data_IF_604647047762
#
_entry.id   IF_604647047762
#
_cell.length_a   1.000
_cell.length_b   1.000
_cell.length_c   1.000
_cell.angle_alpha   90.00
_cell.angle_beta   90.00
_cell.angle_gamma   90.00
#
_symmetry.space_group_name_H-M   'P 1'
#
loop_
_entity.id
_entity.type
_entity.pdbx_description
1 polymer ?
#
# COMPACT_ATOMS: atom_id res chain seq x y z
N UNK A 1 -13.07 -13.82 -7.72
CA UNK A 1 -12.69 -12.80 -6.82
C UNK A 1 -12.71 -11.47 -7.62
N UNK A 2 -13.38 -10.16 -7.45
CA UNK A 2 -13.78 -9.28 -8.23
C UNK A 2 -12.96 -7.84 -7.63
N UNK A 3 -11.95 -7.73 -8.24
CA UNK A 3 -10.72 -6.90 -8.08
C UNK A 3 -11.83 -5.49 -8.33
N UNK A 4 -12.00 -4.45 -7.68
CA UNK A 4 -12.93 -3.24 -7.80
C UNK A 4 -12.18 -1.96 -7.65
N UNK A 5 -11.54 -1.07 -8.74
CA UNK A 5 -10.89 -0.03 -9.12
C UNK A 5 -12.03 0.98 -8.41
N UNK A 6 -11.26 2.04 -8.01
CA UNK A 6 -11.99 3.38 -7.49
C UNK A 6 -12.14 4.34 -8.33
N UNK A 7 -12.43 3.90 -10.01
CA UNK A 7 -12.47 4.19 -11.15
C UNK A 7 -12.15 3.50 -12.10
N UNK A 8 -13.34 3.47 -13.17
CA UNK A 8 -12.57 2.62 -14.12
C UNK A 8 -11.59 3.02 -15.24
N UNK A 9 -11.33 4.11 -14.69
CA UNK A 9 -9.86 4.58 -16.08
C UNK A 9 -8.75 5.05 -15.24
N UNK A 10 -8.82 4.68 -13.73
CA UNK A 10 -7.47 4.80 -12.89
C UNK A 10 -6.90 3.44 -12.20
N UNK A 11 -5.68 2.69 -13.89
CA UNK A 11 -5.08 1.72 -13.74
C UNK A 11 -3.88 2.25 -12.98
N UNK A 12 -3.54 2.85 -12.32
CA UNK A 12 -2.41 2.82 -12.00
C UNK A 12 -2.29 2.92 -10.55
N UNK A 13 -3.58 2.82 -9.82
CA UNK A 13 -3.84 2.61 -8.77
C UNK A 13 -4.57 0.74 -8.45
N UNK A 14 -4.12 0.04 -7.39
CA UNK A 14 -4.84 -1.30 -6.77
C UNK A 14 -4.49 -1.47 -5.66
N UNK A 15 -5.49 -1.53 -4.96
CA UNK A 15 -5.36 -2.05 -3.36
C UNK A 15 -5.44 -3.66 -3.84
N UNK A 16 -4.36 -4.28 -3.77
CA UNK A 16 -3.90 -5.38 -3.89
C UNK A 16 -4.62 -6.71 -2.99
N UNK A 17 -4.52 -6.40 -1.41
CA UNK A 17 -4.91 -7.14 -0.27
C UNK A 17 -4.46 -5.85 1.03
N UNK A 18 -5.58 -6.59 1.89
CA UNK A 18 -5.47 -5.87 3.18
C UNK A 18 -6.13 -7.17 4.39
N UNK A 19 -5.33 -6.51 5.61
CA UNK A 19 -6.01 -7.81 6.32
C UNK A 19 -4.74 -7.72 7.65
N UNK A 20 -5.28 -7.87 8.95
CA UNK A 20 -4.25 -8.04 10.19
C UNK A 20 -3.57 -6.37 10.30
N UNK A 21 -4.38 -5.20 10.02
CA UNK A 21 -3.84 -4.20 10.27
C UNK A 21 -3.22 -3.47 9.39
N UNK A 22 -2.88 -4.31 7.97
CA UNK A 22 -1.60 -3.27 7.00
C UNK A 22 -2.38 -4.01 5.78
N UNK A 23 -1.90 -2.77 4.38
CA UNK A 23 -3.07 -2.81 3.61
C UNK A 23 -1.22 -3.57 2.51
N UNK A 24 -1.63 -3.88 1.01
CA UNK A 24 -0.92 -3.88 0.06
C UNK A 24 -1.52 -2.98 -1.28
N UNK A 25 -0.65 -2.09 -1.40
CA UNK A 25 -1.13 -1.05 -2.28
C UNK A 25 -0.48 -1.51 -3.79
N UNK A 26 -0.28 -1.12 -5.17
CA UNK A 26 -0.10 -0.81 -6.15
C UNK A 26 0.13 0.53 -6.51
N UNK A 27 1.21 1.36 -6.75
CA UNK A 27 0.80 2.66 -7.45
C UNK A 27 2.29 2.95 -8.44
N UNK A 28 1.61 2.79 -9.95
CA UNK A 28 1.98 2.50 -11.11
C UNK A 28 2.60 1.10 -11.36
N UNK A 29 3.92 0.71 -10.90
CA UNK A 29 4.80 -0.52 -11.57
C UNK A 29 5.41 -0.76 -9.79
N UNK A 30 5.14 -0.08 -8.79
CA UNK A 30 5.47 -0.28 -7.41
C UNK A 30 4.59 -0.91 -6.90
N UNK A 31 4.75 -1.44 -5.27
CA UNK A 31 3.76 -2.05 -4.79
C UNK A 31 4.27 -1.65 -3.19
N UNK A 32 3.71 -1.16 -2.17
CA UNK A 32 3.75 -1.01 -1.16
C UNK A 32 3.13 -1.12 0.21
N UNK A 33 3.60 -1.70 1.04
CA UNK A 33 2.60 -2.10 2.16
C UNK A 33 2.62 -0.72 3.22
N UNK A 34 1.46 -0.72 3.61
CA UNK A 34 0.95 0.47 4.53
C UNK A 34 0.27 -0.18 5.81
N UNK A 35 0.64 0.62 6.69
CA UNK A 35 -0.33 0.19 7.84
C UNK A 35 -1.66 0.49 7.57
N UNK A 36 -3.04 0.27 7.97
CA UNK A 36 -4.16 0.07 8.01
C UNK A 36 -4.76 -0.34 9.10
N UNK A 37 -5.36 0.76 10.38
CA UNK A 37 -5.39 0.09 11.46
C UNK A 37 -6.89 -0.07 11.36
N UNK A 38 -7.79 -0.17 10.92
CA UNK A 38 -9.16 -0.87 9.92
C UNK A 38 -9.35 -1.36 9.20
N UNK A 39 -8.05 -2.61 8.65
CA UNK A 39 -8.25 -3.37 8.32
C UNK A 39 -8.19 -4.78 9.21
N UNK A 40 -8.79 -4.83 10.13
CA UNK A 40 -9.25 -5.75 10.80
C UNK A 40 -9.63 -7.41 10.91
N UNK A 41 -9.73 -7.34 9.64
CA UNK A 41 -9.68 -8.86 8.57
C UNK A 41 -8.80 -9.53 8.76
N UNK A 42 -8.81 -10.98 8.73
CA UNK A 42 -7.11 -11.52 7.86
C UNK A 42 -6.90 -11.56 6.56
N UNK A 43 -5.83 -11.16 6.36
CA UNK A 43 -5.31 -10.95 5.18
C UNK A 43 -5.21 -12.22 4.20
N UNK A 44 -6.00 -11.94 2.54
CA UNK A 44 -6.17 -12.98 1.81
C UNK A 44 -4.81 -13.95 0.91
N UNK A 45 -4.15 -13.31 0.95
CA UNK A 45 -2.68 -13.57 0.51
C UNK A 45 -1.71 -14.26 1.55
N UNK A 46 -0.81 -15.20 1.44
CA UNK A 46 0.28 -15.50 2.68
C UNK A 46 1.51 -14.35 2.71
N UNK A 47 1.80 -14.24 4.41
CA UNK A 47 2.75 -13.19 4.33
C UNK A 47 3.84 -13.07 3.42
N UNK A 48 4.08 -14.38 2.64
CA UNK A 48 5.16 -14.42 2.09
C UNK A 48 5.41 -13.92 0.68
N UNK A 49 4.04 -14.47 0.09
CA UNK A 49 3.44 -13.47 -1.22
C UNK A 49 2.96 -11.80 -1.12
N UNK A 50 3.18 -11.24 0.00
CA UNK A 50 2.91 -9.93 1.01
C UNK A 50 4.93 -9.81 0.52
N UNK A 51 5.98 -10.17 1.13
CA UNK A 51 6.96 -9.92 1.06
C UNK A 51 7.75 -9.73 -0.51
N UNK A 52 7.08 -11.19 -1.02
CA UNK A 52 7.15 -11.14 -2.97
C UNK A 52 7.03 -9.93 -3.77
N UNK A 53 5.63 -9.19 -3.17
CA UNK A 53 4.89 -8.32 -3.86
C UNK A 53 5.65 -6.86 -3.63
N UNK A 54 5.85 -6.95 -2.16
CA UNK A 54 6.18 -5.30 -2.16
C UNK A 54 7.33 -5.40 -2.65
N UNK A 55 7.53 -4.29 -2.71
CA UNK A 55 8.70 -3.27 -3.39
C UNK A 55 9.28 -2.41 -1.86
N UNK A 56 8.78 -1.67 -1.25
CA UNK A 56 8.57 -0.77 -0.29
C UNK A 56 7.59 -0.97 1.29
N UNK A 57 8.34 -1.12 2.12
CA UNK A 57 7.11 -1.42 3.40
C UNK A 57 7.56 0.42 4.50
N UNK A 58 5.93 0.73 4.93
CA UNK A 58 6.39 1.95 5.96
C UNK A 58 6.56 1.33 7.15
N UNK A 59 7.19 1.74 7.80
CA UNK A 59 7.58 1.41 9.32
C UNK A 59 6.88 2.18 9.98
N UNK A 60 6.05 2.39 10.58
CA UNK A 60 5.19 3.35 12.26
C UNK A 60 6.40 3.84 13.08
N UNK A 61 6.64 4.69 13.21
CA UNK A 61 7.56 5.51 14.22
C UNK A 61 6.51 5.52 15.85
N UNK A 62 7.49 6.43 16.50
CA UNK A 62 7.16 6.70 17.75
C UNK A 62 5.35 7.26 17.90
N UNK A 63 4.28 6.81 18.18
CA UNK A 63 3.45 7.70 18.07
C UNK A 63 2.33 7.89 17.08
N UNK A 64 2.87 6.62 15.96
CA UNK A 64 2.01 6.61 14.62
C UNK A 64 0.34 6.29 15.05
N UNK A 65 -0.57 7.02 14.14
CA UNK A 65 -1.81 6.68 14.93
C UNK A 65 -2.30 7.50 15.66
N UNK A 66 -1.30 8.60 16.29
CA UNK A 66 -2.02 10.01 17.26
C UNK A 66 -2.47 11.07 16.52
N UNK A 67 -3.32 11.92 16.52
CA UNK A 67 -3.25 12.87 16.32
C UNK A 67 -2.12 13.87 15.56
N UNK A 68 -1.53 14.40 14.75
CA UNK A 68 -0.68 14.84 14.32
C UNK A 68 0.92 14.26 14.01
N UNK A 69 0.98 13.01 14.32
CA UNK A 69 1.77 11.90 14.12
C UNK A 69 1.41 10.65 12.88
N UNK A 70 0.53 11.04 12.07
CA UNK A 70 -0.29 9.86 11.37
C UNK A 70 1.00 9.37 10.14
N UNK A 71 2.04 10.62 10.06
CA UNK A 71 2.79 10.25 9.26
C UNK A 71 4.32 9.96 9.75
N UNK A 72 4.84 9.38 11.09
CA UNK A 72 5.42 9.09 11.68
C UNK A 72 6.27 7.69 11.75
N UNK A 73 7.12 7.76 11.02
CA UNK A 73 7.91 6.58 10.61
C UNK A 73 8.70 6.31 9.41
N UNK A 74 9.46 5.21 8.85
CA UNK A 74 10.53 5.22 7.79
C UNK A 74 9.79 4.08 7.17
N UNK A 75 10.46 4.83 5.58
CA UNK A 75 10.26 4.10 4.63
C UNK A 75 11.31 3.20 4.40
N UNK A 76 11.06 1.47 4.42
CA UNK A 76 11.81 0.26 4.66
C UNK A 76 11.76 0.02 2.87
N UNK A 77 12.89 0.24 2.30
CA UNK A 77 13.06 -0.39 0.61
C UNK A 77 13.83 -2.33 0.56
N UNK A 78 12.57 -3.06 0.26
CA UNK A 78 12.51 -4.29 0.41
C UNK A 78 13.54 -4.83 -1.42
N UNK A 79 12.76 -3.60 -2.13
CA UNK A 79 13.34 -4.48 -3.51
C UNK A 79 14.14 -3.12 -4.08
N UNK A 80 15.04 -3.14 -5.35
CA UNK A 80 15.36 -2.15 -6.09
C UNK A 80 14.04 -1.15 -6.60
N UNK A 81 13.77 0.23 -6.01
CA UNK A 81 12.95 1.41 -6.58
C UNK A 81 13.53 2.30 -7.04
N UNK A 82 12.82 2.87 -8.17
CA UNK A 82 12.91 4.45 -8.44
C UNK A 82 12.40 5.05 -7.05
N UNK A 83 13.20 6.75 -6.23
CA UNK A 83 13.16 7.65 -5.81
C UNK A 83 11.72 8.39 -6.09
N UNK A 84 11.32 8.49 -7.18
CA UNK A 84 10.24 9.15 -7.69
C UNK A 84 9.95 7.98 -8.79
N UNK A 85 8.60 8.00 -9.43
CA UNK A 85 8.01 7.99 -10.57
C UNK A 85 6.71 8.58 -10.68
N UNK A 86 6.20 8.42 -12.16
CA UNK A 86 4.93 9.24 -12.65
C UNK A 86 3.78 7.66 -12.38
N UNK A 87 2.52 8.69 -12.02
CA UNK A 87 1.76 7.62 -11.70
C UNK A 87 0.56 8.59 -12.36
N UNK A 88 -0.50 8.04 -13.84
CA UNK A 88 -1.46 8.51 -13.77
C UNK A 88 -2.58 8.42 -13.47
N UNK A 89 -3.40 9.69 -12.80
CA UNK A 89 -4.49 9.86 -12.30
C UNK A 89 -5.39 10.29 -13.01
N UNK A 90 -6.21 9.50 -14.36
CA UNK A 90 -7.11 9.81 -14.90
C UNK A 90 -8.73 10.01 -13.95
N UNK A 91 -8.84 11.19 -13.29
CA UNK A 91 -9.73 11.56 -12.71
C UNK A 91 -10.89 11.62 -13.73
N UNK A 92 -12.03 10.95 -13.24
CA UNK A 92 -13.50 11.25 -14.35
C UNK A 92 -13.91 12.80 -14.99
N UNK A 93 -13.22 13.14 -15.56
CA UNK A 93 -14.07 14.64 -15.65
C UNK A 93 -15.08 14.77 -16.12
#
# INVERSE_FOLDING_TARGET
MSIEYPGKFWKDYELVDSGDGEKLERFGNYYMIRPEPKALWSKTLTAGEWERAAHTRFRPGAGFGKAGKEDSGTWERLKRTDDQWYIRYNGAQ
#
